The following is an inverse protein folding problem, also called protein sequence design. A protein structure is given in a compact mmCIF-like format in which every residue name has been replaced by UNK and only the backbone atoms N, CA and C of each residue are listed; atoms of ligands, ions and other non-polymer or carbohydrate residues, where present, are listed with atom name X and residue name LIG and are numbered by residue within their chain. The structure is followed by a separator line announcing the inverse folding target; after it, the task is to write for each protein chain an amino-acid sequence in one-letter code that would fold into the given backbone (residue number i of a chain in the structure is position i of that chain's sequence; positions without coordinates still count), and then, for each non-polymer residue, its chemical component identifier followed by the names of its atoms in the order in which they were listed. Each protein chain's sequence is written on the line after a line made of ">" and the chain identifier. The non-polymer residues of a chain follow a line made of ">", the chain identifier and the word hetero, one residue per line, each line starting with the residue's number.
data_IF_211523599148
#
_entry.id   IF_211523599148
#
_cell.length_a   1.000
_cell.length_b   1.000
_cell.length_c   1.000
_cell.angle_alpha   90.00
_cell.angle_beta   90.00
_cell.angle_gamma   90.00
#
_symmetry.space_group_name_H-M   'P 1'
#
loop_
_entity.id
_entity.type
_entity.pdbx_description
1 polymer ?
#
# COMPACT_ATOMS: atom_id res chain seq x y z
N UNK A 1 3.70 26.34 17.60
CA UNK A 1 3.03 25.61 18.86
C UNK A 1 3.34 24.54 19.46
N UNK A 2 2.91 24.48 20.73
CA UNK A 2 3.77 22.89 21.68
C UNK A 2 2.57 21.86 21.02
N UNK A 3 3.20 20.84 20.80
CA UNK A 3 2.30 19.37 19.92
C UNK A 3 1.37 19.07 21.18
N UNK A 4 0.71 18.69 21.05
CA UNK A 4 0.02 17.76 21.97
C UNK A 4 -0.36 16.07 21.29
N UNK A 5 0.36 15.36 23.00
CA UNK A 5 0.19 14.17 22.81
C UNK A 5 -0.55 13.06 23.01
N UNK A 6 -1.76 13.75 21.54
CA UNK A 6 -2.99 12.57 21.34
C UNK A 6 -3.42 13.20 19.97
N UNK A 7 -2.78 14.08 19.00
CA UNK A 7 -2.82 14.56 17.69
C UNK A 7 -2.43 13.13 17.24
N UNK A 8 -2.93 12.59 16.18
CA UNK A 8 -2.49 11.43 15.30
C UNK A 8 -1.70 11.96 14.34
N UNK A 9 -0.67 11.30 13.79
CA UNK A 9 0.23 11.46 12.92
C UNK A 9 -0.74 11.59 11.19
N UNK A 10 -0.24 12.23 10.94
CA UNK A 10 -1.36 12.20 9.29
C UNK A 10 -0.65 11.02 8.60
N UNK A 11 0.04 9.80 8.39
CA UNK A 11 -0.64 8.55 8.02
C UNK A 11 -0.96 7.62 8.94
N UNK A 12 -1.03 7.72 9.93
CA UNK A 12 -2.33 7.46 11.14
C UNK A 12 -4.00 7.92 10.81
N UNK A 13 -3.90 8.97 10.22
CA UNK A 13 -4.93 9.76 9.70
C UNK A 13 -5.86 9.43 8.07
N UNK A 14 -4.77 9.15 7.26
CA UNK A 14 -4.59 9.02 6.20
C UNK A 14 -5.00 7.29 5.95
N UNK A 15 -4.25 6.41 6.69
CA UNK A 15 -3.94 4.91 6.78
C UNK A 15 -5.76 4.16 7.91
N UNK A 16 -6.05 4.99 8.74
CA UNK A 16 -6.70 4.98 9.61
C UNK A 16 -8.04 4.34 9.04
N UNK A 17 -9.11 4.69 7.52
CA UNK A 17 -10.17 4.07 6.75
C UNK A 17 -10.10 2.55 6.18
N UNK A 18 -8.78 2.75 5.54
CA UNK A 18 -8.25 1.62 4.89
C UNK A 18 -8.64 0.31 6.12
N UNK A 19 -7.76 0.42 7.07
CA UNK A 19 -7.29 -0.44 8.49
C UNK A 19 -8.59 -0.53 8.72
N UNK A 20 -9.47 0.17 9.64
CA UNK A 20 -10.43 -0.10 10.14
C UNK A 20 -11.74 -0.75 9.44
N UNK A 21 -12.00 -0.81 8.20
CA UNK A 21 -12.69 -1.51 7.38
C UNK A 21 -12.62 -2.78 7.44
N UNK A 22 -11.69 -3.09 7.78
CA UNK A 22 -10.50 -4.41 7.70
C UNK A 22 -10.39 -5.72 8.83
N UNK A 23 -10.92 -4.50 9.74
CA UNK A 23 -9.92 -5.10 11.26
C UNK A 23 -11.03 -6.04 12.19
N UNK A 24 -10.97 -6.95 12.45
CA UNK A 24 -11.82 -8.33 12.96
C UNK A 24 -11.63 -8.36 14.46
N UNK A 25 -12.19 -8.83 15.66
CA UNK A 25 -12.22 -8.99 16.63
C UNK A 25 -12.18 -10.52 16.78
N UNK A 26 -11.93 -10.79 17.94
CA UNK A 26 -11.94 -12.52 18.31
C UNK A 26 -12.45 -12.24 19.52
N UNK A 27 -13.19 -13.49 20.06
CA UNK A 27 -14.53 -13.30 20.96
C UNK A 27 -13.26 -13.48 22.70
N UNK A 28 -12.13 -14.12 22.17
CA UNK A 28 -10.83 -14.00 23.50
C UNK A 28 -9.28 -13.45 23.10
N UNK A 29 -9.13 -12.71 22.06
CA UNK A 29 -7.87 -12.27 21.53
C UNK A 29 -8.24 -10.90 21.02
N UNK A 30 -7.39 -9.89 21.16
CA UNK A 30 -7.20 -8.65 20.48
C UNK A 30 -7.71 -8.38 19.07
N UNK A 31 -7.73 -6.92 18.35
CA UNK A 31 -7.64 -7.30 17.17
C UNK A 31 -6.67 -7.75 16.22
N UNK A 32 -7.34 -8.07 15.01
CA UNK A 32 -6.38 -8.80 13.69
C UNK A 32 -6.87 -8.67 12.76
N UNK A 33 -6.26 -8.73 11.45
CA UNK A 33 -6.41 -8.38 10.34
C UNK A 33 -6.00 -9.89 9.62
N UNK A 34 -6.74 -10.43 8.38
CA UNK A 34 -6.03 -11.50 7.56
C UNK A 34 -5.24 -10.77 6.66
N UNK A 35 -4.37 -12.06 6.44
CA UNK A 35 -3.49 -11.60 5.93
C UNK A 35 -3.52 -11.02 4.47
N UNK A 36 -4.18 -11.69 3.72
CA UNK A 36 -4.75 -11.26 2.86
C UNK A 36 -5.02 -9.95 2.85
N UNK A 37 -6.34 -9.13 3.61
CA UNK A 37 -6.45 -7.96 3.89
C UNK A 37 -5.30 -6.86 4.24
N UNK A 38 -4.56 -7.54 4.53
CA UNK A 38 -2.98 -6.97 5.17
C UNK A 38 -2.12 -6.71 4.04
N UNK A 39 -2.23 -7.79 2.59
CA UNK A 39 -1.34 -6.86 1.43
C UNK A 39 -2.80 -5.78 0.62
N UNK A 40 -4.25 -6.34 0.84
CA UNK A 40 -4.69 -4.91 0.40
C UNK A 40 -4.19 -3.69 1.07
N UNK A 41 -4.21 -3.29 2.37
CA UNK A 41 -3.95 -2.91 2.88
C UNK A 41 -2.75 -1.82 2.78
N UNK A 42 -1.17 -2.73 3.08
CA UNK A 42 -0.40 -2.43 2.26
C UNK A 42 -0.59 -1.66 1.07
N UNK A 43 -0.81 -2.13 0.09
CA UNK A 43 -0.69 -1.76 -1.29
C UNK A 43 -1.19 -0.98 -1.65
N UNK A 44 -2.96 -0.28 -1.11
CA UNK A 44 -3.88 1.03 -0.78
C UNK A 44 -2.48 1.93 -0.38
N UNK A 45 -2.04 1.59 1.14
CA UNK A 45 -1.65 3.00 1.27
C UNK A 45 -0.35 3.35 0.45
N UNK A 46 0.93 1.87 0.28
CA UNK A 46 1.96 2.60 -0.57
C UNK A 46 1.71 3.08 -1.84
N UNK A 47 0.75 3.02 -2.59
CA UNK A 47 0.19 4.00 -3.51
C UNK A 47 -0.53 5.30 -3.22
N UNK A 48 -1.67 5.44 -2.16
CA UNK A 48 -1.53 6.48 -1.56
C UNK A 48 -0.58 7.78 -1.34
N UNK A 49 0.67 7.22 -0.58
CA UNK A 49 1.82 7.65 -0.21
C UNK A 49 2.71 7.84 -1.41
N UNK A 50 2.48 7.20 -2.40
CA UNK A 50 3.44 7.23 -3.52
C UNK A 50 2.68 8.24 -4.69
N UNK A 51 1.76 8.54 -4.90
CA UNK A 51 0.41 9.74 -5.35
C UNK A 51 1.09 10.65 -4.40
N UNK A 52 1.05 11.16 -3.32
CA UNK A 52 1.60 12.04 -2.49
C UNK A 52 2.52 12.44 -2.33
N UNK A 53 3.69 11.69 -2.80
CA UNK A 53 4.80 12.42 -2.20
C UNK A 53 5.10 12.40 -4.03
N UNK A 54 5.03 11.80 -4.75
CA UNK A 54 4.73 12.88 -6.24
C UNK A 54 3.93 14.03 -6.57
N UNK A 55 2.57 14.20 -6.01
CA UNK A 55 1.85 15.58 -5.60
C UNK A 55 2.82 16.85 -4.64
N UNK A 56 3.81 16.19 -4.16
CA UNK A 56 4.22 17.37 -3.20
C UNK A 56 5.94 17.32 -3.18
N UNK A 57 6.26 16.57 -4.36
CA UNK A 57 7.33 16.44 -4.30
C UNK A 57 8.28 17.88 -4.05
N UNK A 58 8.03 19.08 -4.50
CA UNK A 58 8.95 20.15 -4.25
C UNK A 58 8.64 20.70 -2.84
N UNK A 59 7.70 20.11 -2.26
CA UNK A 59 7.43 20.48 -0.71
C UNK A 59 7.44 19.00 -0.13
N UNK A 60 8.47 18.60 -0.38
CA UNK A 60 8.34 17.19 0.51
C UNK A 60 9.10 17.34 1.99
N UNK A 61 9.62 18.23 1.91
CA UNK A 61 10.20 18.85 3.80
C UNK A 61 8.75 18.77 4.54
N UNK A 62 7.66 19.88 3.54
CA UNK A 62 6.55 20.38 4.83
C UNK A 62 6.05 19.02 5.16
N UNK A 63 5.99 18.27 4.29
CA UNK A 63 4.77 17.07 4.12
C UNK A 63 5.60 16.16 5.01
N UNK A 64 6.94 15.77 5.24
CA UNK A 64 7.06 14.40 6.00
C UNK A 64 7.51 15.26 7.38
N UNK A 65 7.33 16.53 8.06
CA UNK A 65 6.91 17.12 9.44
C UNK A 65 6.18 17.14 9.84
N UNK A 66 4.96 16.51 9.32
CA UNK A 66 3.46 16.35 9.91
C UNK A 66 3.72 14.11 10.24
N UNK A 67 4.72 13.89 9.71
CA UNK A 67 4.89 12.62 10.11
C UNK A 67 6.11 12.39 11.03
N UNK A 68 6.66 12.89 10.91
CA UNK A 68 7.73 12.93 12.17
C UNK A 68 7.62 13.63 13.29
N UNK A 69 8.08 12.83 14.34
CA UNK A 69 7.84 13.81 16.02
C UNK A 69 9.12 15.16 15.82
N UNK A 70 8.02 16.46 17.00
CA UNK A 70 9.29 17.20 16.79
C UNK A 70 10.67 17.72 16.96
N UNK A 71 11.62 17.90 16.25
CA UNK A 71 12.74 17.83 16.08
C UNK A 71 13.64 17.17 15.70
N UNK A 72 13.05 15.98 14.95
CA UNK A 72 13.26 15.12 13.95
C UNK A 72 14.37 15.77 12.65
N UNK A 73 15.24 14.99 12.18
CA UNK A 73 16.08 15.43 11.22
C UNK A 73 15.49 14.92 10.04
N UNK A 74 14.14 16.17 9.26
CA UNK A 74 13.26 15.80 8.09
C UNK A 74 14.15 14.82 7.01
N UNK A 75 14.66 16.08 7.04
CA UNK A 75 15.89 16.14 5.52
C UNK A 75 16.47 14.04 5.18
N UNK A 76 16.75 13.64 6.79
CA UNK A 76 17.94 12.30 7.07
C UNK A 76 16.18 11.53 6.89
N UNK A 77 15.18 11.33 7.24
CA UNK A 77 14.00 11.05 6.72
C UNK A 77 13.46 10.75 5.94
N UNK A 78 13.27 11.88 4.94
CA UNK A 78 13.35 12.05 3.62
C UNK A 78 14.22 11.17 2.70
N UNK A 79 15.52 11.12 2.99
CA UNK A 79 16.15 10.57 2.44
C UNK A 79 16.27 8.65 2.71
N UNK A 80 15.85 8.08 3.78
CA UNK A 80 15.96 6.89 4.38
C UNK A 80 14.57 6.53 3.62
N UNK A 81 13.59 7.09 3.22
CA UNK A 81 12.32 7.10 2.67
C UNK A 81 12.66 6.54 1.28
N UNK A 82 13.47 7.51 0.41
CA UNK A 82 13.67 7.49 -0.62
C UNK A 82 14.83 5.86 -1.07
N UNK A 83 15.63 6.06 0.29
CA UNK A 83 16.96 5.10 -0.30
C UNK A 83 16.48 3.41 0.01
N UNK A 84 15.31 3.53 0.83
CA UNK A 84 14.10 2.27 1.20
C UNK A 84 13.53 1.84 -0.18
N UNK A 85 12.46 3.00 -0.69
CA UNK A 85 11.84 2.83 -1.57
C UNK A 85 13.05 2.18 -2.77
N UNK A 86 14.13 2.77 -3.54
CA UNK A 86 15.10 2.59 -4.08
C UNK A 86 15.42 1.10 -3.71
N UNK A 87 16.13 0.51 -2.60
CA UNK A 87 16.06 -0.78 -2.54
C UNK A 87 15.00 -1.81 -2.96
N UNK A 88 14.15 -1.46 -2.63
CA UNK A 88 13.03 -2.19 -3.16
C UNK A 88 12.99 -2.40 -4.18
N UNK A 89 12.97 -1.34 -5.29
CA UNK A 89 12.93 -1.22 -6.73
C UNK A 89 14.00 -2.13 -7.68
N UNK A 90 15.18 -1.46 -6.51
CA UNK A 90 16.66 -2.67 -7.30
C UNK A 90 16.01 -4.12 -7.06
N UNK A 91 15.94 -4.60 -6.05
CA UNK A 91 15.34 -5.90 -5.23
C UNK A 91 14.81 -6.52 -6.71
N UNK A 92 13.56 -5.91 -6.49
CA UNK A 92 12.35 -6.09 -7.40
C UNK A 92 12.98 -6.58 -8.81
N UNK A 93 13.52 -4.99 -9.76
CA UNK A 93 14.61 -5.73 -11.00
C UNK A 93 15.22 -6.90 -10.63
N UNK A 94 16.23 -6.71 -9.75
CA UNK A 94 16.86 -7.73 -9.80
C UNK A 94 16.16 -9.81 -10.08
N UNK A 95 14.80 -10.06 -8.82
CA UNK A 95 14.06 -10.86 -9.12
C UNK A 95 13.72 -11.13 -10.35
N UNK A 96 12.97 -10.11 -10.80
CA UNK A 96 12.14 -10.23 -12.03
C UNK A 96 12.63 -9.77 -13.29
N UNK A 97 13.62 -9.17 -13.62
CA UNK A 97 14.03 -7.92 -14.60
C UNK A 97 13.47 -7.55 -15.59
N UNK A 98 12.56 -6.69 -14.41
CA UNK A 98 11.72 -5.50 -15.21
C UNK A 98 10.74 -4.70 -14.06
N UNK A 99 10.12 -3.90 -14.58
CA UNK A 99 9.84 -2.67 -13.86
C UNK A 99 8.40 -3.24 -13.29
N UNK A 100 8.00 -3.17 -12.09
CA UNK A 100 6.82 -3.23 -11.70
C UNK A 100 5.42 -2.66 -12.73
N UNK A 101 4.71 -3.36 -13.30
CA UNK A 101 3.74 -2.40 -14.23
C UNK A 101 2.37 -1.64 -12.86
N UNK A 102 1.89 -2.61 -12.05
CA UNK A 102 1.35 -2.06 -10.97
C UNK A 102 2.02 -2.10 -9.52
N UNK A 103 1.35 -1.16 -8.42
CA UNK A 103 1.40 -1.33 -6.89
C UNK A 103 1.57 -2.21 -6.50
N UNK A 104 0.27 -2.79 -6.95
CA UNK A 104 -0.48 -4.12 -6.25
C UNK A 104 0.83 -5.41 -6.23
N UNK A 105 1.02 -5.37 -7.60
CA UNK A 105 2.16 -6.36 -8.39
C UNK A 105 3.19 -6.08 -7.43
N UNK A 106 4.04 -4.95 -7.21
CA UNK A 106 5.21 -4.45 -6.58
C UNK A 106 5.24 -5.05 -5.46
N UNK A 107 4.22 -4.57 -4.49
CA UNK A 107 4.20 -5.11 -3.16
C UNK A 107 3.57 -6.69 -3.04
N UNK A 108 2.56 -6.91 -3.84
CA UNK A 108 2.68 -8.42 -3.23
C UNK A 108 3.76 -9.53 -3.81
N UNK A 109 4.71 -9.15 -5.02
CA UNK A 109 5.65 -9.80 -5.09
C UNK A 109 6.43 -10.45 -4.07
N UNK A 110 6.71 -9.58 -2.81
CA UNK A 110 7.58 -9.74 -2.11
C UNK A 110 7.08 -10.47 -0.70
N UNK A 111 5.67 -9.96 -0.70
CA UNK A 111 4.95 -10.62 0.61
C UNK A 111 4.14 -12.16 0.33
N UNK A 112 4.12 -12.21 -0.57
CA UNK A 112 3.45 -13.82 -1.60
C UNK A 112 5.01 -14.66 -1.33
N UNK A 113 5.67 -14.03 -1.53
CA UNK A 113 6.82 -14.77 -1.46
C UNK A 113 7.27 -14.98 -0.18
N UNK A 114 7.19 -14.46 0.73
CA UNK A 114 7.46 -14.44 2.21
C UNK A 114 6.28 -15.55 2.63
N UNK A 115 5.32 -14.98 2.25
CA UNK A 115 3.99 -16.13 2.83
C UNK A 115 4.23 -17.68 2.26
N UNK A 116 4.78 -17.77 0.61
CA UNK A 116 5.09 -18.99 0.47
C UNK A 116 6.01 -19.46 1.09
N UNK A 117 7.07 -19.12 1.37
CA UNK A 117 8.55 -19.45 2.79
C UNK A 117 7.91 -19.76 3.41
N UNK A 118 7.07 -18.78 4.10
CA UNK A 118 6.02 -19.69 5.69
C UNK A 118 5.91 -20.72 5.40
N UNK A 119 4.57 -20.86 4.33
CA UNK A 119 4.13 -22.02 4.19
C UNK A 119 5.16 -23.55 3.63
N UNK A 120 6.40 -23.11 3.42
CA UNK A 120 7.26 -23.94 3.18
C UNK A 120 7.04 -24.58 1.34
N UNK A 121 6.64 -23.19 1.03
CA UNK A 121 6.37 -23.50 -0.91
C UNK A 121 7.01 -22.47 -1.56
N UNK A 122 7.56 -22.19 -2.73
CA UNK A 122 8.42 -22.04 -3.82
C UNK A 122 7.26 -21.15 -4.33
N UNK A 123 7.21 -19.77 -5.31
CA UNK A 123 6.83 -19.37 -6.68
C UNK A 123 6.62 -20.28 -7.48
N UNK A 124 7.60 -21.23 -7.57
CA UNK A 124 7.25 -22.08 -8.92
C UNK A 124 6.47 -23.56 -8.52
N UNK A 125 6.07 -23.43 -7.44
CA UNK A 125 5.25 -24.67 -7.03
C UNK A 125 3.35 -24.26 -6.97
N UNK A 126 3.62 -22.52 -7.28
CA UNK A 126 2.04 -22.19 -7.51
C UNK A 126 1.94 -22.73 -8.89
N UNK A 127 2.93 -22.31 -9.72
CA UNK A 127 2.71 -22.92 -11.31
C UNK A 127 1.75 -24.61 -11.21
N UNK A 128 2.45 -25.56 -10.61
CA UNK A 128 2.22 -26.75 -9.88
C UNK A 128 0.76 -27.01 -8.72
N UNK A 129 -0.18 -25.98 -8.92
CA UNK A 129 -0.69 -26.35 -7.92
C UNK A 129 -1.91 -27.46 -7.98
N UNK A 130 -1.88 -28.03 -7.45
CA UNK A 130 -2.84 -29.60 -6.71
C UNK A 130 -3.68 -28.95 -5.53
N UNK A 131 -4.90 -29.33 -5.47
CA UNK A 131 -5.65 -29.16 -4.34
C UNK A 131 -5.44 -28.87 -2.98
N UNK A 132 -3.75 -29.45 -2.62
CA UNK A 132 -3.71 -29.88 -1.10
C UNK A 132 -2.37 -28.44 -1.29
N UNK A 133 -1.99 -28.37 -2.12
CA UNK A 133 -1.25 -26.92 -2.22
C UNK A 133 -2.25 -25.54 -2.33
N UNK A 134 -3.18 -25.82 -3.15
CA UNK A 134 -4.36 -24.49 -3.15
C UNK A 134 -4.50 -23.97 -1.96
N UNK A 135 -4.94 -25.73 -0.91
CA UNK A 135 -5.41 -25.32 0.35
C UNK A 135 -4.32 -24.83 1.24
N UNK A 136 -3.34 -25.37 1.45
CA UNK A 136 -2.43 -24.74 2.22
C UNK A 136 -2.07 -23.40 1.83
N UNK A 137 -2.26 -22.61 1.00
CA UNK A 137 -2.11 -21.83 0.28
C UNK A 137 -3.07 -20.45 0.61
N UNK A 138 -4.17 -20.96 0.69
CA UNK A 138 -6.10 -20.46 1.20
C UNK A 138 -5.26 -20.33 2.25
N UNK A 139 -4.70 -21.26 2.95
CA UNK A 139 -5.19 -21.06 4.39
C UNK A 139 -3.50 -20.24 5.25
N UNK A 140 -2.54 -19.97 4.51
CA UNK A 140 -1.49 -18.96 4.44
C UNK A 140 -2.36 -17.66 4.38
N UNK A 141 -2.81 -17.31 3.13
CA UNK A 141 -3.72 -16.05 3.38
C UNK A 141 -5.13 -15.47 4.13
N UNK A 142 -5.83 -16.66 4.30
CA UNK A 142 -6.48 -16.30 5.95
C UNK A 142 -5.34 -16.72 7.27
N UNK A 143 -4.48 -16.54 7.69
CA UNK A 143 -3.86 -16.25 8.95
C UNK A 143 -4.06 -14.52 9.18
N UNK A 144 -4.05 -14.92 10.58
CA UNK A 144 -4.36 -13.94 11.26
C UNK A 144 -3.40 -13.05 11.87
N UNK A 145 -3.29 -11.84 11.02
CA UNK A 145 -2.22 -10.94 11.89
C UNK A 145 -2.67 -10.25 12.78
N UNK A 146 -1.97 -10.15 13.71
CA UNK A 146 -2.40 -9.67 14.81
C UNK A 146 -1.91 -8.34 14.63
N UNK A 147 -2.83 -6.98 14.88
CA UNK A 147 -3.31 -5.66 14.84
C UNK A 147 -1.71 -4.91 15.23
N UNK A 148 -1.34 -5.61 16.41
CA UNK A 148 0.07 -4.90 17.14
C UNK A 148 1.46 -5.31 16.06
N UNK A 149 1.15 -6.25 15.40
CA UNK A 149 2.55 -6.28 14.56
C UNK A 149 2.44 -5.75 13.07
N UNK A 150 0.95 -6.04 12.83
CA UNK A 150 0.65 -5.22 11.31
C UNK A 150 1.05 -3.41 11.47
N UNK A 151 0.60 -2.91 12.28
CA UNK A 151 0.59 -1.04 12.56
C UNK A 151 1.84 -0.97 12.09
N UNK A 152 2.87 -0.86 12.91
CA UNK A 152 4.17 -0.17 11.96
C UNK A 152 4.62 -0.87 10.75
N UNK A 153 4.12 -2.10 10.69
CA UNK A 153 5.00 -2.16 8.89
C UNK A 153 3.62 -1.30 8.05
N UNK A 154 2.38 -1.46 8.14
CA UNK A 154 1.68 -0.75 7.46
C UNK A 154 2.12 0.99 7.65
N UNK A 155 1.73 2.00 8.37
CA UNK A 155 2.69 2.98 8.75
C UNK A 155 4.25 3.03 7.64
N UNK A 156 5.47 1.82 8.09
CA UNK A 156 6.12 2.26 7.25
C UNK A 156 6.12 2.01 5.61
N UNK A 157 5.11 1.22 5.31
CA UNK A 157 4.84 0.98 3.71
C UNK A 157 4.44 2.39 3.34
N UNK A 158 3.70 2.69 3.99
CA UNK A 158 2.52 4.51 3.45
C UNK A 158 3.52 5.91 3.00
N UNK A 159 4.67 4.97 4.46
CA UNK A 159 5.98 6.42 4.57
C UNK A 159 6.69 6.09 3.29
N UNK A 160 7.34 5.05 2.95
CA UNK A 160 7.64 4.19 2.05
C UNK A 160 7.32 5.01 0.73
N UNK A 161 5.76 4.14 0.64
CA UNK A 161 5.69 4.87 -0.65
C UNK A 161 5.74 6.49 -0.93
N UNK A 162 5.59 7.31 -0.05
CA UNK A 162 5.74 8.82 -0.22
C UNK A 162 6.98 9.10 -0.89
N UNK A 163 7.96 8.24 -0.10
CA UNK A 163 9.57 8.21 -0.65
C UNK A 163 9.84 7.71 -2.27
N UNK A 164 8.97 6.93 -2.50
CA UNK A 164 8.82 6.14 -4.04
C UNK A 164 8.48 7.56 -4.50
N UNK A 165 7.52 7.94 -4.40
CA UNK A 165 6.18 8.59 -5.43
C UNK A 165 7.45 10.19 -5.44
N UNK A 166 8.20 10.65 -4.64
CA UNK A 166 8.89 11.50 -4.80
C UNK A 166 10.38 11.29 -5.14
N UNK A 167 11.14 10.19 -5.47
CA UNK A 167 12.10 9.68 -6.10
C UNK A 167 11.87 9.25 -7.31
N UNK A 168 10.75 8.30 -8.04
CA UNK A 168 10.48 7.94 -9.44
C UNK A 168 8.57 8.55 -9.56
N UNK A 169 8.53 9.41 -10.20
CA UNK A 169 7.22 10.31 -10.25
C UNK A 169 6.43 10.09 -11.50
N UNK A 170 7.31 9.61 -12.48
CA UNK A 170 7.49 8.91 -13.74
C UNK A 170 6.83 7.51 -13.41
N UNK A 171 7.61 6.44 -12.54
CA UNK A 171 6.89 5.13 -12.76
C UNK A 171 5.64 4.82 -11.51
N UNK A 172 5.92 6.03 -10.82
CA UNK A 172 4.44 6.58 -9.86
C UNK A 172 3.11 6.50 -10.97
N UNK A 173 3.35 7.43 -11.88
CA UNK A 173 2.37 7.92 -12.70
C UNK A 173 2.00 6.82 -13.54
N UNK A 174 2.67 5.75 -14.20
CA UNK A 174 2.83 4.54 -15.59
C UNK A 174 2.01 3.72 -14.12
N UNK A 175 2.35 3.40 -13.12
CA UNK A 175 2.03 2.29 -12.14
C UNK A 175 0.51 2.62 -11.69
N UNK A 176 0.30 3.73 -11.32
CA UNK A 176 -0.96 4.49 -11.27
C UNK A 176 -2.37 3.99 -12.39
N UNK A 177 -1.93 4.84 -13.46
CA UNK A 177 -2.38 4.28 -15.06
C UNK A 177 -2.51 3.00 -15.50
N UNK A 178 -1.95 2.14 -14.94
CA UNK A 178 -1.91 0.63 -15.61
C UNK A 178 -2.92 0.44 -14.78
N UNK A 179 -3.12 0.70 -13.25
CA UNK A 179 -3.72 -0.13 -12.05
C UNK A 179 -5.49 0.63 -12.67
N UNK A 180 -5.48 1.26 -12.69
CA UNK A 180 -6.70 2.37 -12.54
C UNK A 180 -7.27 2.74 -13.74
N UNK A 181 -6.27 3.09 -14.76
CA UNK A 181 -6.74 3.99 -15.66
C UNK A 181 -7.19 3.12 -17.77
N UNK A 182 -6.17 1.89 -17.49
CA UNK A 182 -6.01 1.12 -18.27
C UNK A 182 -6.79 -0.19 -18.39
N UNK A 183 -8.02 -0.39 -17.90
CA UNK A 183 -8.88 -1.68 -17.36
C UNK A 183 -9.16 -2.50 -18.56
N UNK A 184 -8.74 -3.45 -18.46
CA UNK A 184 -8.93 -5.09 -19.48
C UNK A 184 -10.68 -4.83 -19.56
N UNK A 185 -10.96 -4.30 -20.48
CA UNK A 185 -12.50 -3.94 -20.36
C UNK A 185 -12.85 -5.72 -21.19
N UNK A 186 -12.41 -6.25 -21.31
CA UNK A 186 -12.34 -7.79 -21.64
C UNK A 186 -12.32 -8.70 -20.41
N UNK A 187 -11.61 -8.61 -20.09
CA UNK A 187 -11.55 -9.04 -18.61
C UNK A 187 -12.57 -9.26 -17.65
N UNK A 188 -12.65 -7.63 -17.93
CA UNK A 188 -14.28 -6.90 -16.74
C UNK A 188 -15.31 -7.36 -17.28
N UNK A 189 -15.40 -7.99 -18.06
CA UNK A 189 -16.94 -8.32 -18.88
C UNK A 189 -16.81 -9.73 -18.63
N UNK A 190 -15.56 -10.28 -18.77
CA UNK A 190 -15.84 -11.99 -18.28
C UNK A 190 -16.09 -12.48 -17.53
N UNK A 191 -15.56 -11.36 -16.00
CA UNK A 191 -15.88 -11.29 -14.83
C UNK A 191 -16.92 -11.43 -14.47
N UNK A 192 -17.40 -10.22 -14.86
CA UNK A 192 -19.16 -9.86 -14.78
C UNK A 192 -20.22 -11.43 -14.84
N UNK A 193 -19.61 -11.68 -16.09
CA UNK A 193 -19.90 -13.22 -16.88
C UNK A 193 -20.34 -14.50 -16.04
N UNK A 194 -18.65 -14.59 -15.20
CA UNK A 194 -19.37 -15.33 -14.31
C UNK A 194 -19.05 -15.05 -12.74
N UNK A 195 -20.32 -14.08 -12.61
CA UNK A 195 -21.14 -13.67 -11.71
C UNK A 195 -20.45 -12.84 -10.64
N UNK A 196 -19.48 -12.18 -10.73
CA UNK A 196 -18.77 -10.89 -10.06
C UNK A 196 -19.78 -9.86 -9.88
N UNK A 197 -20.01 -9.59 -8.93
CA UNK A 197 -20.97 -8.27 -8.89
C UNK A 197 -20.34 -7.08 -9.01
N UNK A 198 -20.00 -6.69 -10.45
CA UNK A 198 -19.49 -5.57 -11.38
C UNK A 198 -20.58 -4.28 -12.01
N UNK A 199 -20.15 -3.38 -11.63
CA UNK A 199 -20.22 -2.35 -12.59
C UNK A 199 -20.69 -2.89 -14.16
N UNK A 200 -21.39 -2.28 -15.01
CA UNK A 200 -21.36 -2.45 -16.14
C UNK A 200 -19.45 -1.36 -17.09
N UNK A 201 -19.32 -0.72 -16.12
CA UNK A 201 -17.88 0.15 -16.40
C UNK A 201 -17.46 0.45 -15.18
N UNK A 202 -16.33 0.06 -15.53
CA UNK A 202 -15.40 0.51 -13.95
C UNK A 202 -15.49 1.98 -13.62
N UNK A 203 -15.85 2.05 -12.42
CA UNK A 203 -15.45 3.57 -12.30
C UNK A 203 -13.80 3.85 -12.39
N UNK A 204 -13.17 4.56 -13.67
CA UNK A 204 -12.03 4.96 -13.77
C UNK A 204 -11.89 6.51 -13.03
N UNK A 205 -10.77 6.32 -11.90
CA UNK A 205 -10.39 7.67 -11.31
C UNK A 205 -9.08 8.00 -11.60
N UNK A 206 -8.71 9.26 -12.28
CA UNK A 206 -7.63 9.79 -13.03
C UNK A 206 -6.52 9.55 -11.94
N UNK A 207 -5.25 9.89 -12.24
CA UNK A 207 -4.28 10.05 -11.46
C UNK A 207 -4.65 11.33 -11.24
N UNK A 208 -4.66 12.33 -11.47
CA UNK A 208 -4.67 13.72 -11.10
C UNK A 208 -5.99 14.02 -10.40
N UNK A 209 -7.18 13.58 -10.29
CA UNK A 209 -8.08 13.19 -9.79
C UNK A 209 -7.72 12.71 -8.13
N UNK A 210 -7.21 11.34 -8.43
CA UNK A 210 -6.51 10.75 -7.27
C UNK A 210 -5.53 11.73 -6.44
N UNK A 211 -4.75 12.62 -7.20
CA UNK A 211 -3.81 13.77 -6.27
C UNK A 211 -4.97 14.15 -5.31
N UNK A 212 -5.70 14.72 -6.38
CA UNK A 212 -6.79 15.83 -5.31
C UNK A 212 -7.04 15.59 -4.49
N UNK A 213 -7.73 14.24 -4.73
CA UNK A 213 -8.29 13.25 -3.40
C UNK A 213 -7.51 13.17 -2.04
N UNK A 214 -6.21 12.45 -2.47
CA UNK A 214 -5.28 12.54 -1.08
C UNK A 214 -4.74 13.64 -1.22
N UNK A 215 -4.65 15.15 -1.12
CA UNK A 215 -4.16 16.60 -1.24
C UNK A 215 -5.46 17.11 -0.25
N UNK A 216 -6.54 16.55 -0.69
CA UNK A 216 -8.11 17.08 0.06
C UNK A 216 -7.90 16.13 1.33
N UNK A 217 -7.66 15.17 1.74
CA UNK A 217 -7.47 14.42 3.00
C UNK A 217 -6.21 15.21 3.81
N UNK A 218 -5.53 15.43 3.41
CA UNK A 218 -4.25 16.06 3.94
C UNK A 218 -4.66 17.26 4.22
N UNK A 219 -4.98 18.41 3.54
CA UNK A 219 -6.21 19.47 3.39
C UNK A 219 -6.74 19.38 5.18
N UNK A 220 -7.55 18.79 5.02
CA UNK A 220 -8.58 18.32 6.20
C UNK A 220 -7.70 18.17 7.71
N UNK A 221 -6.57 17.13 7.11
CA UNK A 221 -6.23 16.80 8.52
C UNK A 221 -5.78 17.96 9.00
N UNK A 222 -4.88 18.96 7.92
CA UNK A 222 -4.28 20.22 8.65
C UNK A 222 -4.92 21.27 9.40
N UNK A 223 -6.71 21.23 8.34
CA UNK A 223 -7.57 21.85 9.21
C UNK A 223 -8.12 21.76 10.58
N UNK A 224 -7.83 20.56 10.94
CA UNK A 224 -8.02 19.97 11.95
C UNK A 224 -7.75 20.17 13.36
N UNK A 225 -5.97 19.80 12.73
CA UNK A 225 -4.93 19.67 13.89
C UNK A 225 -3.54 20.84 13.78
N UNK A 226 -3.40 21.70 13.04
CA UNK A 226 -2.45 23.00 12.98
C UNK A 226 -2.44 24.04 13.12
#
# INVERSE_FOLDING_TARGET
>A
MPYKEEEPFLISYLGAPAVTNVIKTRLLGGPYISFHDFFLVLSYLYTTGAILGRARRSKLSILVKMLVVPGAEVNKFVKFLQENAKKRLEEFRNELGNEPDTFFEFIYFREVESALEGAGLSLTDIVKINTRRKNKLIKAFDEKVALKKASPIITLYEEEGIGFGSAFPELTERMYRNAFENIDMDRWSEARAHGLTLSEKPTIISLEEQEDIVLSMVAAYVSEYS
#
